data_IF_723258011979
#
_entry.id   IF_723258011979
#
_cell.length_a   1.000
_cell.length_b   1.000
_cell.length_c   1.000
_cell.angle_alpha   90.00
_cell.angle_beta   90.00
_cell.angle_gamma   90.00
#
_symmetry.space_group_name_H-M   'P 1'
#
loop_
_entity.id
_entity.type
_entity.pdbx_description
1 polymer ?
#
# COMPACT_ATOMS: atom_id res chain seq x y z
N UNK A 1 -8.89 -14.58 -19.73
CA UNK A 1 -7.86 -14.80 -18.83
C UNK A 1 -7.86 -13.87 -17.92
N UNK A 2 -7.69 -13.43 -16.59
CA UNK A 2 -7.68 -12.51 -16.17
C UNK A 2 -6.94 -13.72 -14.78
N UNK A 3 -5.25 -12.44 -15.18
CA UNK A 3 -4.50 -12.52 -14.46
C UNK A 3 -4.27 -11.54 -13.13
N UNK A 4 -5.31 -12.57 -11.60
CA UNK A 4 -5.23 -11.99 -10.20
C UNK A 4 -3.79 -11.74 -10.14
N UNK A 5 -2.96 -10.72 -9.36
CA UNK A 5 -1.91 -10.80 -8.58
C UNK A 5 -2.12 -11.51 -7.38
N UNK A 6 -0.60 -11.93 -6.61
CA UNK A 6 -0.69 -13.18 -5.76
C UNK A 6 -0.71 -12.82 -4.33
N UNK A 7 -2.63 -12.40 -4.31
CA UNK A 7 -2.74 -11.99 -3.00
C UNK A 7 -3.06 -12.92 -2.02
N UNK A 8 -3.06 -14.63 -2.44
CA UNK A 8 -3.45 -15.63 -1.76
C UNK A 8 -2.28 -16.40 -1.41
N UNK A 9 -1.25 -16.02 -1.99
CA UNK A 9 0.58 -16.47 -2.32
C UNK A 9 0.81 -17.74 -3.53
N UNK A 10 -0.74 -17.84 -4.29
CA UNK A 10 -0.47 -18.34 -5.59
C UNK A 10 0.31 -17.87 -6.63
N UNK A 11 1.42 -18.76 -7.04
CA UNK A 11 1.95 -18.64 -8.10
C UNK A 11 1.66 -18.38 -9.45
N UNK A 12 0.58 -19.40 -9.59
CA UNK A 12 -0.37 -18.17 -10.79
C UNK A 12 -1.54 -18.71 -10.55
N UNK A 13 -2.75 -17.87 -10.72
CA UNK A 13 -3.89 -17.54 -10.40
C UNK A 13 -4.78 -17.31 -11.49
N UNK A 14 -5.38 -18.03 -12.63
CA UNK A 14 -6.18 -17.52 -13.61
C UNK A 14 -7.75 -17.81 -13.39
N UNK A 15 -8.31 -17.18 -13.77
CA UNK A 15 -10.09 -17.13 -13.82
C UNK A 15 -10.52 -17.52 -15.07
N UNK A 16 -10.89 -18.58 -15.46
CA UNK A 16 -11.51 -19.14 -17.32
C UNK A 16 -12.43 -19.19 -16.64
N UNK A 17 -13.44 -19.21 -18.02
CA UNK A 17 -15.03 -19.37 -18.15
C UNK A 17 -14.70 -20.81 -18.38
N UNK A 18 -15.67 -22.17 -18.16
CA UNK A 18 -15.69 -23.34 -18.10
C UNK A 18 -16.69 -23.45 -19.48
N UNK A 19 -15.76 -24.73 -20.22
CA UNK A 19 -16.39 -24.97 -21.61
C UNK A 19 -17.52 -24.79 -22.19
N UNK A 20 -18.49 -24.84 -21.05
CA UNK A 20 -20.15 -24.99 -21.57
C UNK A 20 -20.32 -23.37 -21.43
N UNK A 21 -19.24 -22.05 -20.76
CA UNK A 21 -20.00 -20.84 -20.09
C UNK A 21 -20.68 -20.95 -19.11
N UNK A 22 -20.87 -22.02 -18.76
CA UNK A 22 -22.14 -21.65 -17.45
C UNK A 22 -21.36 -21.44 -16.17
N UNK A 23 -20.18 -21.64 -15.80
CA UNK A 23 -19.94 -21.74 -14.61
C UNK A 23 -18.34 -21.32 -14.71
N UNK A 24 -17.48 -20.92 -13.89
CA UNK A 24 -16.59 -20.05 -13.66
C UNK A 24 -15.20 -21.15 -13.17
N UNK A 25 -14.32 -21.33 -13.73
CA UNK A 25 -13.23 -22.43 -13.50
C UNK A 25 -11.79 -21.24 -12.79
N UNK A 26 -11.41 -21.74 -11.64
CA UNK A 26 -10.53 -21.23 -11.23
C UNK A 26 -9.37 -21.75 -11.11
N UNK A 27 -7.94 -21.78 -12.22
CA UNK A 27 -6.80 -22.01 -11.80
C UNK A 27 -5.76 -21.73 -11.11
N UNK A 28 -5.14 -22.30 -10.29
CA UNK A 28 -4.64 -22.32 -8.94
C UNK A 28 -3.23 -23.12 -9.02
N UNK A 29 -2.19 -23.17 -9.58
CA UNK A 29 -0.75 -23.79 -9.52
C UNK A 29 -0.73 -24.80 -10.29
N UNK A 30 -1.52 -24.40 -11.48
CA UNK A 30 -1.73 -25.43 -12.39
C UNK A 30 -2.58 -26.42 -12.49
N UNK A 31 -4.04 -26.19 -11.19
CA UNK A 31 -4.41 -27.28 -10.69
C UNK A 31 -6.15 -26.04 -10.88
N UNK A 32 -6.79 -26.86 -11.75
CA UNK A 32 -8.42 -26.06 -12.01
C UNK A 32 -9.23 -26.52 -11.09
N UNK A 33 -9.90 -25.86 -10.49
CA UNK A 33 -11.04 -25.95 -9.15
C UNK A 33 -12.11 -25.60 -9.81
N UNK A 34 -13.50 -25.91 -9.48
CA UNK A 34 -14.75 -25.37 -9.86
C UNK A 34 -14.96 -24.36 -8.70
N UNK A 35 -15.75 -23.65 -9.11
CA UNK A 35 -15.74 -22.01 -7.86
C UNK A 35 -16.41 -22.70 -6.66
N UNK A 36 -17.28 -23.87 -6.85
CA UNK A 36 -17.67 -24.65 -5.89
C UNK A 36 -17.18 -25.19 -4.63
N UNK A 37 -15.73 -25.37 -5.26
CA UNK A 37 -14.58 -26.73 -4.51
C UNK A 37 -13.59 -24.99 -3.55
N UNK A 38 -14.02 -24.05 -3.80
CA UNK A 38 -13.09 -23.16 -3.41
C UNK A 38 -14.25 -22.56 -1.81
N UNK A 39 -13.71 -22.12 -0.75
CA UNK A 39 -14.35 -21.73 0.47
C UNK A 39 -15.10 -20.40 0.06
N UNK A 40 -16.36 -20.10 0.64
CA UNK A 40 -17.50 -19.27 0.19
C UNK A 40 -17.29 -17.44 0.41
N UNK A 41 -16.13 -17.31 0.77
CA UNK A 41 -15.54 -16.01 1.44
C UNK A 41 -14.36 -16.06 -0.12
N UNK A 42 -13.69 -16.75 -0.53
CA UNK A 42 -12.58 -16.95 -1.78
C UNK A 42 -13.52 -16.44 -2.97
N UNK A 43 -14.27 -17.73 -3.04
CA UNK A 43 -15.79 -17.64 -4.11
C UNK A 43 -15.85 -15.74 -4.69
N UNK A 44 -16.27 -15.00 -2.98
CA UNK A 44 -17.19 -13.87 -3.10
C UNK A 44 -15.71 -12.95 -3.92
N UNK A 45 -14.19 -13.01 -3.36
CA UNK A 45 -13.21 -12.32 -3.89
C UNK A 45 -13.41 -12.47 -5.32
N UNK A 46 -12.92 -13.79 -5.64
CA UNK A 46 -12.71 -14.01 -7.16
C UNK A 46 -13.70 -13.32 -8.30
N UNK A 47 -15.33 -13.44 -7.58
CA UNK A 47 -16.25 -12.92 -8.69
C UNK A 47 -16.18 -11.22 -8.40
N UNK A 48 -15.89 -10.43 -7.32
CA UNK A 48 -15.79 -9.13 -7.50
C UNK A 48 -14.76 -8.47 -8.28
N UNK A 49 -13.21 -9.78 -8.20
CA UNK A 49 -12.35 -8.93 -8.35
C UNK A 49 -12.31 -9.29 -10.25
N UNK A 50 -12.82 -10.35 -10.52
CA UNK A 50 -12.88 -10.64 -12.37
C UNK A 50 -14.11 -9.95 -12.88
N UNK A 51 -15.43 -9.39 -12.27
CA UNK A 51 -16.21 -8.53 -12.41
C UNK A 51 -15.72 -6.92 -12.42
N UNK A 52 -14.51 -6.44 -11.34
CA UNK A 52 -14.32 -5.09 -11.22
C UNK A 52 -13.10 -4.93 -12.69
N UNK A 53 -11.94 -6.38 -13.11
CA UNK A 53 -11.34 -6.61 -13.89
C UNK A 53 -11.93 -6.15 -15.59
N UNK A 54 -12.86 -6.72 -15.72
CA UNK A 54 -13.08 -6.63 -16.83
C UNK A 54 -14.45 -5.79 -17.04
N UNK A 55 -15.34 -5.02 -16.06
CA UNK A 55 -15.82 -3.63 -16.47
C UNK A 55 -15.37 -2.10 -15.93
N UNK A 56 -13.96 -2.66 -15.49
CA UNK A 56 -13.58 -1.49 -15.53
C UNK A 56 -14.29 -0.20 -14.76
N UNK A 57 -15.16 -0.32 -13.97
CA UNK A 57 -16.17 0.95 -13.41
C UNK A 57 -15.14 1.84 -12.89
N UNK A 58 -16.00 3.42 -13.39
CA UNK A 58 -15.69 4.33 -12.93
C UNK A 58 -15.44 4.19 -10.95
N UNK A 59 -16.02 3.70 -10.52
CA UNK A 59 -16.32 3.72 -9.03
C UNK A 59 -16.72 2.34 -8.42
N UNK A 60 -16.07 1.62 -7.58
CA UNK A 60 -16.44 0.98 -6.68
C UNK A 60 -16.91 0.67 -5.38
N UNK A 61 -17.78 0.74 -4.99
CA UNK A 61 -18.63 0.50 -3.62
C UNK A 61 -18.79 -0.84 -2.96
N UNK A 62 -18.28 -0.67 -1.91
CA UNK A 62 -18.10 -2.01 -0.80
C UNK A 62 -18.42 -1.83 0.12
N UNK A 63 -19.26 -2.61 0.83
CA UNK A 63 -19.62 -3.16 1.91
C UNK A 63 -19.14 -3.73 2.79
N UNK A 64 -18.33 -3.65 4.00
CA UNK A 64 -16.99 -4.58 5.18
C UNK A 64 -16.75 -5.21 4.07
N UNK A 65 -15.22 -4.60 3.41
CA UNK A 65 -14.37 -5.25 2.83
C UNK A 65 -13.58 -6.53 3.13
N UNK A 66 -13.63 -6.08 4.54
CA UNK A 66 -13.11 -7.53 5.43
C UNK A 66 -13.61 -9.00 5.61
N UNK A 67 -14.73 -8.32 5.07
CA UNK A 67 -15.64 -10.12 6.12
C UNK A 67 -15.41 -10.95 4.82
N UNK A 68 -14.84 -12.57 5.83
CA UNK A 68 -14.60 -13.40 5.24
C UNK A 68 -13.33 -13.03 4.61
N UNK A 69 -12.51 -12.34 4.94
CA UNK A 69 -11.13 -12.24 4.88
C UNK A 69 -10.20 -11.92 6.26
N UNK A 70 -9.31 -12.82 5.99
CA UNK A 70 -8.31 -12.60 7.12
C UNK A 70 -7.64 -11.21 6.67
N UNK A 71 -7.47 -10.68 8.25
CA UNK A 71 -6.39 -9.43 8.11
C UNK A 71 -5.53 -9.05 6.94
N UNK A 72 -4.17 -10.03 6.66
CA UNK A 72 -3.23 -10.31 5.50
C UNK A 72 -3.98 -9.98 4.39
N UNK A 73 -4.78 -9.98 4.32
CA UNK A 73 -5.49 -9.96 2.88
C UNK A 73 -6.43 -8.94 2.22
N UNK A 74 -6.46 -8.08 3.23
CA UNK A 74 -7.61 -7.09 3.29
C UNK A 74 -6.94 -5.86 2.94
N UNK A 75 -6.00 -5.06 2.75
CA UNK A 75 -4.97 -4.08 2.40
C UNK A 75 -4.46 -4.80 0.62
N UNK A 76 -4.33 -5.56 0.44
CA UNK A 76 -4.31 -6.32 -0.81
C UNK A 76 -5.17 -6.17 -1.60
N UNK A 77 -6.16 -6.80 -1.03
CA UNK A 77 -7.67 -7.02 -1.88
C UNK A 77 -8.36 -5.65 -2.25
N UNK A 78 -8.10 -5.02 -0.91
CA UNK A 78 -8.52 -3.03 -0.85
C UNK A 78 -7.67 -2.09 -2.28
N UNK A 79 -6.61 -3.05 -2.36
CA UNK A 79 -5.72 -1.99 -2.98
C UNK A 79 -5.70 -2.68 -4.67
N UNK A 80 -5.60 -3.96 -4.76
CA UNK A 80 -5.88 -3.91 -6.02
C UNK A 80 -7.27 -4.61 -6.74
N UNK A 81 -8.28 -3.88 -5.63
CA UNK A 81 -9.77 -3.78 -6.73
C UNK A 81 -9.40 -2.15 -7.03
N UNK A 82 -8.99 -1.30 -6.42
CA UNK A 82 -8.77 -0.11 -6.61
C UNK A 82 -8.21 0.33 -7.99
N UNK A 83 -7.28 -0.43 -8.08
CA UNK A 83 -6.63 -1.07 -9.56
C UNK A 83 -7.54 -0.99 -10.75
N UNK A 84 -8.60 -1.93 -10.75
CA UNK A 84 -9.72 -1.91 -11.65
C UNK A 84 -10.28 -0.66 -11.77
N UNK A 85 -10.64 0.00 -10.65
CA UNK A 85 -11.79 1.78 -10.51
C UNK A 85 -10.86 2.25 -11.48
N UNK A 86 -11.85 3.16 -12.02
CA UNK A 86 -10.98 4.69 -12.90
C UNK A 86 -10.72 5.55 -11.70
N UNK A 87 -12.02 5.82 -11.34
CA UNK A 87 -11.88 6.92 -10.36
C UNK A 87 -11.70 6.84 -8.70
N UNK A 88 -12.20 5.56 -8.29
CA UNK A 88 -11.57 4.99 -7.18
C UNK A 88 -12.52 4.47 -6.37
N UNK A 89 -12.08 4.08 -5.24
CA UNK A 89 -12.96 2.93 -4.22
C UNK A 89 -13.41 3.75 -2.93
N UNK A 90 -15.14 3.12 -2.83
CA UNK A 90 -15.87 3.86 -1.35
C UNK A 90 -16.05 2.03 -0.77
N UNK A 91 -15.38 2.63 0.19
CA UNK A 91 -15.80 1.29 1.23
C UNK A 91 -16.44 1.63 2.65
N UNK A 92 -17.21 0.98 3.25
CA UNK A 92 -17.74 1.27 4.51
C UNK A 92 -17.35 -0.07 5.72
N UNK A 93 -16.69 0.19 6.46
CA UNK A 93 -15.65 -0.74 7.29
C UNK A 93 -16.13 -0.35 9.12
N UNK A 94 -15.90 -1.45 9.79
CA UNK A 94 -16.30 -1.50 11.11
C UNK A 94 -14.85 -0.90 11.85
N UNK A 95 -13.71 -2.05 10.63
CA UNK A 95 -12.11 -1.27 11.04
C UNK A 95 -11.60 0.04 10.82
N UNK A 96 -11.18 0.74 11.72
CA UNK A 96 -10.10 1.84 11.79
C UNK A 96 -9.27 1.46 11.40
N UNK A 97 -8.67 0.38 11.88
CA UNK A 97 -7.42 -0.03 10.98
C UNK A 97 -7.26 0.11 9.39
N UNK A 98 -8.20 -0.94 9.19
CA UNK A 98 -8.35 -0.62 7.49
C UNK A 98 -8.01 0.35 6.88
N UNK A 99 -9.37 1.21 7.22
CA UNK A 99 -9.67 2.59 6.86
C UNK A 99 -8.54 3.26 6.74
N UNK A 100 -7.81 3.52 7.79
CA UNK A 100 -6.28 3.78 8.17
C UNK A 100 -5.43 3.59 7.18
N UNK A 101 -4.98 2.52 7.12
CA UNK A 101 -4.11 1.84 6.03
C UNK A 101 -4.34 1.77 4.66
N UNK A 102 -5.71 1.94 4.35
CA UNK A 102 -5.78 1.63 2.99
C UNK A 102 -6.86 3.06 2.09
N UNK A 103 -7.46 3.99 3.36
CA UNK A 103 -8.18 5.16 2.43
C UNK A 103 -7.18 6.10 2.06
N UNK A 104 -7.67 7.09 1.41
CA UNK A 104 -6.46 8.62 0.96
C UNK A 104 -7.50 9.67 1.61
N UNK A 105 -9.15 9.50 2.23
CA UNK A 105 -9.98 9.99 2.90
C UNK A 105 -11.00 9.02 4.11
N UNK A 106 -11.18 9.37 5.26
CA UNK A 106 -11.67 8.69 6.12
C UNK A 106 -13.05 9.33 6.72
N UNK A 107 -14.04 9.08 6.76
CA UNK A 107 -15.45 9.99 7.30
C UNK A 107 -15.87 9.08 8.35
N UNK A 108 -15.96 9.60 9.63
CA UNK A 108 -16.88 8.66 10.12
C UNK A 108 -18.37 9.26 10.82
N UNK A 109 -19.41 8.21 10.49
CA UNK A 109 -20.58 8.39 10.63
C UNK A 109 -21.52 7.73 11.59
N UNK A 110 -21.95 9.34 12.43
CA UNK A 110 -22.61 9.00 14.01
C UNK A 110 -23.66 9.46 13.38
N UNK A 111 -24.38 9.14 14.75
CA UNK A 111 -25.66 9.56 14.92
C UNK A 111 -25.83 10.33 15.64
N UNK A 112 -26.56 11.24 15.81
CA UNK A 112 -26.58 13.02 16.82
C UNK A 112 -28.01 12.55 17.93
N UNK A 113 -27.46 13.45 18.65
CA UNK A 113 -28.57 12.81 19.86
C UNK A 113 -30.39 13.33 19.46
N UNK A 114 -30.20 14.17 18.58
CA UNK A 114 -31.48 13.87 17.90
C UNK A 114 -31.99 13.06 16.49
N UNK A 115 -31.09 11.92 16.77
CA UNK A 115 -31.46 10.63 15.64
C UNK A 115 -31.27 11.29 14.26
N UNK A 116 -30.51 12.27 14.01
CA UNK A 116 -29.58 12.55 12.88
C UNK A 116 -28.58 12.22 12.19
N UNK A 117 -28.28 11.89 11.04
CA UNK A 117 -26.81 10.96 10.70
C UNK A 117 -26.07 12.23 10.49
N UNK A 118 -25.03 12.38 11.10
CA UNK A 118 -24.05 13.40 10.90
C UNK A 118 -22.82 12.92 10.67
N UNK A 119 -21.94 13.33 9.98
CA UNK A 119 -20.67 12.52 8.67
C UNK A 119 -19.79 13.77 9.02
N UNK A 120 -18.84 13.47 9.47
CA UNK A 120 -17.30 14.27 10.07
C UNK A 120 -16.23 13.53 9.25
N UNK A 121 -15.12 14.23 9.17
CA UNK A 121 -14.14 14.32 8.55
C UNK A 121 -13.09 13.42 9.80
N UNK A 122 -12.97 12.43 9.85
CA UNK A 122 -12.02 11.67 10.88
C UNK A 122 -10.11 11.83 10.53
N UNK A 123 -10.40 12.93 11.33
CA UNK A 123 -8.78 13.50 11.54
C UNK A 123 -8.27 12.66 12.97
N UNK A 124 -7.83 11.42 13.42
CA UNK A 124 -7.17 11.37 14.29
C UNK A 124 -5.98 10.89 13.44
N UNK A 125 -4.65 11.72 14.31
CA UNK A 125 -3.40 11.11 14.24
C UNK A 125 -3.42 9.71 15.56
N UNK A 126 -3.51 8.29 15.25
CA UNK A 126 -3.17 7.56 15.95
C UNK A 126 -1.66 7.38 16.35
N UNK A 127 -1.77 6.69 17.67
CA UNK A 127 -0.43 6.07 17.88
C UNK A 127 -0.10 4.58 17.27
N UNK A 128 1.18 5.05 16.83
CA UNK A 128 1.37 3.53 15.46
C UNK A 128 0.96 2.48 16.35
N UNK A 129 1.52 1.91 17.44
CA UNK A 129 1.00 0.53 18.03
C UNK A 129 -0.76 0.30 18.16
N UNK A 130 -1.12 1.21 18.35
CA UNK A 130 -2.73 1.38 18.19
C UNK A 130 -3.26 0.74 16.64
N UNK A 131 -2.55 1.23 15.71
CA UNK A 131 -2.79 0.92 14.45
C UNK A 131 -2.56 -0.53 14.14
N UNK A 132 -1.62 -0.95 14.69
CA UNK A 132 -0.93 -2.15 14.66
C UNK A 132 -1.80 -3.46 15.30
N UNK A 133 -2.43 -2.83 16.86
CA UNK A 133 -3.50 -3.52 17.46
C UNK A 133 -5.07 -3.46 16.33
N UNK A 134 -5.39 -2.38 16.19
CA UNK A 134 -6.07 -2.36 15.20
C UNK A 134 -6.14 -3.06 13.99
N UNK A 135 -5.05 -3.12 13.36
CA UNK A 135 -4.81 -4.23 12.06
C UNK A 135 -4.68 -5.50 12.92
N UNK A 136 -4.84 -5.97 13.95
CA UNK A 136 -4.83 -7.63 14.21
C UNK A 136 -3.45 -8.04 13.84
N UNK A 137 -1.89 -7.16 13.91
CA UNK A 137 -0.58 -7.68 13.53
C UNK A 137 -0.44 -9.25 13.87
N UNK A 138 -1.05 -9.65 15.58
CA UNK A 138 -0.90 -11.11 15.47
C UNK A 138 -1.27 -11.99 14.56
N UNK A 139 -1.81 -12.09 13.92
CA UNK A 139 -2.42 -12.73 12.44
C UNK A 139 -1.52 -12.75 11.40
N UNK A 140 -0.58 -11.52 11.17
CA UNK A 140 0.52 -11.55 10.10
C UNK A 140 1.42 -12.25 10.42
N UNK A 141 1.64 -12.00 11.96
CA UNK A 141 3.09 -12.77 11.90
C UNK A 141 2.69 -14.22 12.48
N UNK A 142 1.45 -15.20 12.29
CA UNK A 142 1.03 -16.83 12.31
C UNK A 142 1.20 -17.11 10.81
N UNK A 143 0.98 -16.10 9.49
CA UNK A 143 1.36 -16.49 8.12
C UNK A 143 2.63 -16.17 7.84
N UNK A 144 4.01 -15.92 8.40
CA UNK A 144 4.96 -15.18 8.41
C UNK A 144 5.60 -14.27 7.68
N UNK A 145 4.63 -12.99 8.59
CA UNK A 145 4.78 -11.72 7.45
C UNK A 145 5.33 -11.32 9.17
N UNK A 146 6.37 -11.13 9.55
CA UNK A 146 7.63 -11.23 10.89
C UNK A 146 8.12 -9.50 10.42
N UNK A 147 7.94 -8.53 9.50
CA UNK A 147 8.28 -7.73 8.96
C UNK A 147 7.72 -6.47 9.37
N UNK A 148 8.10 -5.25 10.20
CA UNK A 148 7.48 -3.95 9.77
C UNK A 148 8.13 -3.04 8.44
N UNK A 149 7.48 -2.70 7.71
CA UNK A 149 8.31 -1.74 6.92
C UNK A 149 7.16 -0.16 7.73
N UNK A 150 7.57 0.59 7.64
CA UNK A 150 7.32 2.21 8.17
C UNK A 150 7.79 2.93 6.81
N UNK A 151 6.72 3.44 6.73
CA UNK A 151 7.03 4.69 5.49
C UNK A 151 5.98 6.36 5.50
N UNK A 152 6.57 7.70 5.17
CA UNK A 152 6.25 8.49 5.45
C UNK A 152 4.67 8.65 5.67
N UNK A 153 3.90 8.70 4.81
CA UNK A 153 2.43 9.10 4.42
C UNK A 153 1.69 7.58 3.68
N UNK A 154 0.59 7.61 4.00
CA UNK A 154 -0.56 7.43 3.50
C UNK A 154 -0.33 7.07 2.10
N UNK A 155 -0.61 7.89 1.69
CA UNK A 155 0.12 8.16 -0.36
C UNK A 155 0.91 6.54 -0.05
N UNK A 156 2.10 6.98 0.12
CA UNK A 156 3.92 5.92 -0.12
C UNK A 156 3.14 4.19 0.62
N UNK A 157 2.34 4.02 1.60
CA UNK A 157 2.10 2.73 1.52
C UNK A 157 1.41 1.82 0.59
N UNK A 158 0.86 2.70 -0.55
CA UNK A 158 0.28 1.70 -1.61
C UNK A 158 1.25 1.86 -2.54
N UNK A 159 2.34 2.67 -2.66
CA UNK A 159 3.35 2.88 -3.52
C UNK A 159 4.27 2.16 -3.68
N UNK A 160 5.08 2.06 -1.97
CA UNK A 160 5.52 0.76 -1.87
C UNK A 160 5.12 -0.63 -1.78
N UNK A 161 3.82 -0.82 -1.69
CA UNK A 161 3.25 -1.97 -1.84
C UNK A 161 3.59 -2.33 -3.24
N UNK A 162 3.34 -1.42 -4.18
CA UNK A 162 3.89 -1.89 -5.54
C UNK A 162 5.02 -1.97 -5.70
N UNK A 163 5.95 -1.31 -5.41
CA UNK A 163 7.32 -1.75 -5.31
C UNK A 163 7.97 -3.22 -4.75
N UNK A 164 7.26 -3.82 -3.91
CA UNK A 164 7.34 -4.74 -2.86
C UNK A 164 6.94 -6.14 -3.96
N UNK A 165 5.74 -5.98 -4.57
CA UNK A 165 4.86 -6.50 -5.46
C UNK A 165 5.85 -7.40 -6.01
N UNK A 166 7.04 -6.22 -7.01
CA UNK A 166 7.65 -6.42 -7.73
C UNK A 166 9.14 -7.57 -7.71
N UNK A 167 9.36 -7.48 -6.45
CA UNK A 167 9.77 -8.56 -5.69
C UNK A 167 9.18 -9.48 -5.09
N UNK A 168 8.11 -9.81 -5.23
CA UNK A 168 6.89 -10.74 -4.60
C UNK A 168 7.22 -10.88 -2.66
N UNK A 169 7.72 -9.62 -2.39
CA UNK A 169 7.50 -9.57 -1.25
C UNK A 169 6.44 -8.50 -0.50
N UNK A 170 5.23 -7.97 -1.13
CA UNK A 170 3.90 -7.48 -0.55
C UNK A 170 3.77 -8.43 0.64
N UNK A 171 3.44 -9.35 0.66
CA UNK A 171 2.62 -10.27 1.34
C UNK A 171 3.81 -10.66 3.07
N UNK A 172 4.88 -10.14 2.73
CA UNK A 172 5.88 -10.60 4.06
C UNK A 172 6.27 -9.46 4.99
N UNK A 173 5.61 -8.42 4.06
CA UNK A 173 5.74 -6.97 5.21
C UNK A 173 4.80 -5.95 5.25
N UNK A 174 4.43 -6.09 6.70
CA UNK A 174 3.46 -5.03 6.82
C UNK A 174 3.72 -3.64 6.59
N UNK A 175 3.25 -2.78 5.86
CA UNK A 175 3.66 -1.59 5.60
C UNK A 175 2.54 -0.21 6.87
N UNK A 176 3.30 0.39 7.04
CA UNK A 176 2.33 1.32 8.28
C UNK A 176 2.80 2.40 7.81
N UNK A 177 2.05 3.81 7.49
CA UNK A 177 2.39 5.57 7.60
C UNK A 177 2.68 5.67 8.98
N UNK A 178 4.11 6.89 8.76
CA UNK A 178 4.12 7.34 10.09
C UNK A 178 3.51 8.80 10.12
N UNK A 179 2.47 8.96 9.37
CA UNK A 179 1.34 10.26 8.98
C UNK A 179 2.34 11.56 8.86
N UNK A 180 3.31 11.08 8.08
CA UNK A 180 4.42 12.41 7.83
C UNK A 180 5.19 12.72 8.83
N UNK A 181 5.38 14.27 8.24
CA UNK A 181 6.29 14.80 9.40
C UNK A 181 6.38 14.95 10.44
N UNK A 182 5.06 14.48 11.13
CA UNK A 182 4.41 14.74 12.24
C UNK A 182 5.55 13.85 13.39
N UNK A 183 6.13 12.71 12.61
CA UNK A 183 6.14 11.30 13.56
C UNK A 183 8.26 11.34 12.95
N UNK A 184 8.49 12.14 11.90
CA UNK A 184 10.04 12.27 11.53
C UNK A 184 10.76 13.16 12.06
N UNK A 185 10.94 12.89 13.17
CA UNK A 185 11.32 14.18 13.69
C UNK A 185 11.83 12.96 15.18
N UNK A 186 12.79 14.15 16.42
CA UNK A 186 13.80 13.32 17.17
C UNK A 186 11.99 13.05 18.77
N UNK A 187 10.84 13.52 18.40
CA UNK A 187 9.97 13.13 19.40
C UNK A 187 9.70 11.64 19.06
N UNK A 188 10.12 10.86 18.28
CA UNK A 188 9.11 9.54 18.08
C UNK A 188 9.64 8.33 19.19
N UNK A 189 10.55 8.76 19.55
CA UNK A 189 11.57 7.24 20.20
C UNK A 189 10.75 6.53 21.02
N UNK A 190 9.34 7.11 21.90
CA UNK A 190 8.92 6.23 22.59
C UNK A 190 7.53 5.44 21.65
N UNK A 191 7.36 5.68 20.45
CA UNK A 191 6.31 5.21 19.60
C UNK A 191 7.16 4.36 18.98
N UNK A 192 8.67 4.57 18.53
CA UNK A 192 8.97 3.64 17.18
C UNK A 192 9.29 2.54 18.77
N UNK A 193 10.14 2.74 19.75
CA UNK A 193 10.49 1.29 20.99
C UNK A 193 9.28 0.81 20.45
N UNK A 194 7.42 1.33 21.01
CA UNK A 194 6.41 0.14 21.47
C UNK A 194 6.82 -0.97 20.04
N UNK A 195 6.57 -0.46 18.93
CA UNK A 195 6.65 -0.86 17.98
C UNK A 195 7.88 -1.77 17.76
N UNK A 196 9.00 -1.84 18.21
CA UNK A 196 10.41 -2.84 18.37
C UNK A 196 9.68 -3.71 19.45
N UNK A 197 8.81 -3.34 20.29
CA UNK A 197 8.28 -4.35 21.21
C UNK A 197 7.52 -5.32 20.44
N UNK A 198 6.47 -5.34 19.35
CA UNK A 198 5.69 -5.95 18.41
C UNK A 198 6.28 -6.89 18.29
N UNK A 199 7.49 -6.25 17.31
CA UNK A 199 8.11 -7.19 16.25
C UNK A 199 9.82 -6.47 16.14
N UNK A 200 10.51 -7.53 16.20
CA UNK A 200 12.10 -7.90 16.05
C UNK A 200 12.20 -6.88 14.65
N UNK A 201 11.86 -7.50 13.78
CA UNK A 201 12.06 -7.46 12.15
C UNK A 201 11.34 -5.61 11.66
N UNK A 202 11.99 -4.32 12.11
CA UNK A 202 11.15 -3.31 12.07
C UNK A 202 11.89 -2.63 10.77
N UNK A 203 11.85 -1.89 9.66
CA UNK A 203 12.66 -0.63 9.19
C UNK A 203 11.45 0.17 9.23
N UNK A 204 12.32 1.13 8.44
CA UNK A 204 11.91 2.65 8.01
C UNK A 204 12.19 2.82 6.55
N UNK A 205 11.62 3.57 5.98
CA UNK A 205 11.92 4.18 4.87
C UNK A 205 11.39 5.65 4.34
N UNK A 206 12.65 6.60 4.42
CA UNK A 206 11.94 7.92 4.27
C UNK A 206 12.27 9.04 2.87
N UNK A 207 11.82 10.37 2.88
CA UNK A 207 12.37 10.98 1.98
C UNK A 207 13.51 11.56 2.20
N UNK A 208 14.45 11.84 1.57
CA UNK A 208 15.40 12.91 2.14
C UNK A 208 15.33 14.27 1.64
N UNK A 209 14.48 14.42 1.22
CA UNK A 209 14.16 16.23 0.86
C UNK A 209 14.84 16.81 0.27
N UNK A 210 16.23 15.74 -0.21
CA UNK A 210 17.14 16.42 -0.37
C UNK A 210 16.96 17.66 -1.70
N UNK A 211 17.71 18.71 -1.93
CA UNK A 211 17.69 19.78 -3.47
C UNK A 211 18.90 19.17 -4.52
N UNK A 212 19.83 18.39 -3.57
CA UNK A 212 21.19 17.97 -4.69
C UNK A 212 21.82 16.92 -3.68
N UNK A 213 22.57 16.22 -4.42
CA UNK A 213 23.08 15.14 -3.71
C UNK A 213 24.26 15.74 -2.85
N UNK A 214 24.81 16.96 -2.88
CA UNK A 214 26.08 17.81 -1.83
C UNK A 214 24.71 18.54 -0.50
N UNK A 215 23.56 18.32 -0.74
CA UNK A 215 22.44 18.96 0.09
C UNK A 215 23.16 17.69 1.41
N UNK A 216 23.10 18.21 2.88
CA UNK A 216 22.70 17.71 3.59
C UNK A 216 21.20 17.59 4.11
N UNK A 217 21.37 16.33 4.87
CA UNK A 217 19.82 16.38 5.51
C UNK A 217 19.52 17.29 6.24
N UNK A 218 18.13 17.39 6.19
CA UNK A 218 17.50 18.58 7.39
C UNK A 218 17.05 17.70 8.49
N UNK A 219 17.13 18.65 9.37
CA UNK A 219 17.48 18.06 11.15
C UNK A 219 16.49 17.28 11.60
N UNK A 220 15.48 17.48 11.49
CA UNK A 220 14.16 16.35 11.54
C UNK A 220 14.58 15.10 10.95
N UNK A 221 14.97 14.64 9.68
CA UNK A 221 15.48 13.57 9.18
C UNK A 221 16.61 12.83 9.85
N UNK A 222 17.43 13.63 10.35
CA UNK A 222 18.85 13.55 10.58
C UNK A 222 18.37 13.05 12.37
N UNK A 223 17.58 14.03 12.71
CA UNK A 223 17.28 13.21 14.60
C UNK A 223 16.62 11.67 13.95
N UNK A 224 15.54 11.98 13.04
CA UNK A 224 14.61 10.61 13.09
C UNK A 224 15.64 9.32 13.21
N UNK A 225 16.62 9.58 11.86
CA UNK A 225 17.36 8.71 11.98
C UNK A 225 18.33 8.05 13.38
N UNK A 226 18.75 9.23 13.65
CA UNK A 226 19.49 8.64 14.88
C UNK A 226 18.53 7.98 16.14
N UNK A 227 17.14 8.75 15.98
CA UNK A 227 16.15 7.70 16.92
C UNK A 227 15.59 6.60 16.56
N UNK A 228 15.77 5.92 14.95
CA UNK A 228 15.87 5.14 14.85
C UNK A 228 16.99 3.79 15.29
N UNK A 229 18.15 4.78 14.91
CA UNK A 229 19.32 3.65 15.31
C UNK A 229 19.29 3.15 16.79
N UNK A 230 18.79 3.83 18.02
CA UNK A 230 18.87 4.09 19.06
C UNK A 230 17.63 2.91 19.42
N UNK A 231 16.80 2.94 18.84
CA UNK A 231 15.61 1.54 19.09
C UNK A 231 16.19 0.73 18.43
N UNK A 232 17.14 0.86 17.79
CA UNK A 232 17.14 -0.66 16.83
C UNK A 232 16.56 -0.86 15.83
N UNK A 233 16.13 -0.13 14.78
CA UNK A 233 14.86 0.35 13.46
C UNK A 233 16.09 0.39 12.60
N UNK A 234 16.01 -0.14 11.41
CA UNK A 234 17.01 -0.26 9.83
C UNK A 234 16.49 1.33 9.57
N UNK A 235 16.83 2.34 9.40
CA UNK A 235 16.20 3.51 8.97
C UNK A 235 17.04 3.94 7.35
N UNK A 236 16.19 3.45 6.46
CA UNK A 236 16.56 3.93 4.96
C UNK A 236 16.15 5.11 4.55
N UNK A 237 17.38 5.93 4.13
CA UNK A 237 17.10 7.40 3.37
C UNK A 237 16.71 7.33 2.04
N UNK A 238 15.94 7.47 1.29
CA UNK A 238 16.10 7.70 -0.22
C UNK A 238 17.57 8.32 -0.58
N UNK A 239 18.09 8.28 -1.86
CA UNK A 239 19.18 8.36 -2.48
C UNK A 239 18.96 10.19 -3.19
N UNK A 240 17.66 9.43 -3.72
CA UNK A 240 17.03 10.75 -4.49
C UNK A 240 15.95 11.43 -3.47
N UNK A 241 15.42 12.54 -4.01
CA UNK A 241 14.66 13.42 -3.27
C UNK A 241 13.41 13.09 -2.69
N UNK A 242 12.50 12.54 -2.98
CA UNK A 242 11.38 11.34 -2.65
C UNK A 242 11.23 10.29 -3.40
N UNK A 243 10.02 9.33 -3.06
CA UNK A 243 9.42 8.00 -3.69
C UNK A 243 9.06 8.26 -5.12
N UNK A 244 8.86 9.47 -6.07
CA UNK A 244 8.11 9.60 -6.80
C UNK A 244 9.14 10.39 -7.98
N UNK A 245 10.80 10.37 -7.42
CA UNK A 245 11.84 10.49 -8.38
C UNK A 245 12.39 9.40 -8.76
N UNK A 246 12.27 8.13 -8.06
CA UNK A 246 12.23 6.76 -8.77
C UNK A 246 11.16 6.90 -10.13
N UNK A 247 10.36 7.01 -10.33
CA UNK A 247 9.60 6.96 -11.27
C UNK A 247 10.17 6.86 -13.10
N UNK A 248 10.00 5.83 -13.63
CA UNK A 248 10.81 5.86 -14.98
C UNK A 248 9.40 6.83 -15.97
N UNK A 249 10.25 7.96 -16.74
CA UNK A 249 9.52 8.45 -17.93
C UNK A 249 8.50 7.56 -18.73
N UNK A 250 8.97 6.44 -18.99
CA UNK A 250 8.14 5.31 -19.93
C UNK A 250 6.42 5.18 -18.68
N UNK A 251 6.62 4.85 -17.65
CA UNK A 251 5.84 4.78 -16.56
C UNK A 251 4.72 5.74 -16.43
N UNK A 252 5.21 6.93 -16.04
CA UNK A 252 4.79 8.16 -15.93
C UNK A 252 4.05 8.46 -17.09
N UNK A 253 4.34 8.50 -18.10
CA UNK A 253 3.37 8.50 -19.53
C UNK A 253 2.43 7.60 -19.54
N UNK A 254 2.61 6.28 -19.45
CA UNK A 254 1.56 5.13 -19.78
C UNK A 254 0.67 5.96 -18.52
N UNK A 255 0.61 6.17 -17.59
CA UNK A 255 -0.26 6.22 -16.49
C UNK A 255 -0.82 7.86 -16.70
N UNK A 256 -0.08 8.78 -17.04
CA UNK A 256 -0.57 9.89 -17.15
C UNK A 256 -1.18 10.68 -18.41
N UNK A 257 -0.25 10.24 -19.28
CA UNK A 257 -0.27 10.48 -20.89
C UNK A 257 0.95 11.41 -21.49
N UNK A 258 1.39 11.20 -22.42
CA UNK A 258 2.69 12.17 -23.37
C UNK A 258 2.94 13.36 -22.31
N UNK A 259 2.05 13.91 -22.86
CA UNK A 259 2.39 15.37 -21.95
C UNK A 259 2.86 15.61 -20.34
N UNK A 260 3.23 14.67 -19.66
CA UNK A 260 4.12 14.47 -18.42
C UNK A 260 4.93 13.97 -18.14
N UNK A 261 5.76 14.54 -17.65
CA UNK A 261 7.55 13.45 -17.70
C UNK A 261 7.80 12.96 -16.22
N UNK A 262 8.67 12.21 -15.72
CA UNK A 262 9.06 12.05 -15.07
C UNK A 262 10.00 13.09 -13.89
N UNK A 263 10.19 13.01 -13.15
CA UNK A 263 10.93 14.02 -11.92
C UNK A 263 12.44 13.53 -11.95
N UNK A 264 13.63 14.60 -12.50
CA UNK A 264 15.01 14.39 -11.68
C UNK A 264 15.61 14.21 -10.61
N UNK A 265 16.36 13.32 -10.07
CA UNK A 265 16.65 12.43 -8.94
C UNK A 265 16.11 13.55 -7.49
N UNK A 266 16.08 15.20 -7.90
CA UNK A 266 16.21 15.97 -6.56
C UNK A 266 14.92 17.11 -7.19
N UNK A 267 14.47 16.80 -8.38
CA UNK A 267 13.41 17.56 -8.39
C UNK A 267 12.06 17.49 -7.10
N UNK A 268 11.74 18.69 -7.30
CA UNK A 268 10.09 18.53 -6.69
C UNK A 268 8.78 18.36 -7.20
N UNK A 269 7.80 17.71 -7.20
CA UNK A 269 6.77 17.74 -7.71
C UNK A 269 5.96 18.71 -7.98
N UNK A 270 6.40 19.98 -7.45
CA UNK A 270 5.72 21.47 -7.41
C UNK A 270 6.48 21.81 -8.44
N UNK A 271 7.44 21.77 -9.19
CA UNK A 271 8.47 22.67 -10.01
C UNK A 271 8.06 22.12 -11.56
N UNK A 272 7.22 21.11 -12.06
CA UNK A 272 7.18 20.56 -12.66
C UNK A 272 5.45 20.77 -13.27
N UNK A 273 5.48 20.96 -14.80
CA UNK A 273 3.85 21.52 -15.42
C UNK A 273 3.96 20.59 -16.67
N UNK A 274 2.54 19.68 -16.84
CA UNK A 274 1.79 19.31 -16.10
C UNK A 274 2.39 18.64 -14.21
N UNK A 275 1.51 18.98 -13.50
CA UNK A 275 1.97 17.71 -12.33
C UNK A 275 0.73 17.08 -11.97
N UNK A 276 0.97 16.06 -11.74
CA UNK A 276 0.26 15.33 -11.27
C UNK A 276 -0.10 14.83 -9.58
N UNK A 277 -1.16 14.20 -9.19
CA UNK A 277 -2.31 14.25 -7.83
C UNK A 277 -0.70 13.08 -6.95
N UNK A 278 0.21 13.33 -5.90
CA UNK A 278 0.64 11.86 -5.10
C UNK A 278 0.15 10.49 -4.74
N UNK A 279 -1.49 11.02 -4.12
CA UNK A 279 -2.66 9.62 -4.23
C UNK A 279 -2.36 8.96 -6.12
N UNK A 280 -2.02 9.30 -6.95
CA UNK A 280 -2.01 8.48 -8.25
C UNK A 280 -0.72 7.66 -7.87
N UNK A 281 0.43 8.50 -7.59
CA UNK A 281 1.98 7.58 -7.13
C UNK A 281 1.63 5.66 -7.57
N UNK A 282 0.82 5.18 -7.08
CA UNK A 282 0.90 4.01 -6.79
C UNK A 282 0.34 3.35 -8.25
N UNK A 283 -0.52 3.86 -9.38
CA UNK A 283 -0.83 3.77 -10.36
C UNK A 283 0.92 3.70 -11.12
N UNK A 284 1.35 4.43 -11.39
CA UNK A 284 2.33 4.70 -11.91
C UNK A 284 3.65 3.69 -11.28
N UNK A 285 3.27 3.59 -10.18
CA UNK A 285 4.77 2.11 -9.64
C UNK A 285 4.27 1.20 -9.99
N UNK A 286 2.66 0.78 -10.24
CA UNK A 286 2.70 -0.58 -10.86
C UNK A 286 3.07 -1.00 -12.10
N UNK A 287 3.38 0.37 -12.91
CA UNK A 287 3.15 0.61 -14.48
C UNK A 287 4.95 0.13 -14.86
N UNK A 288 5.84 0.19 -13.68
CA UNK A 288 7.07 -0.25 -13.37
C UNK A 288 7.47 -1.23 -13.40
N UNK A 289 8.61 -1.96 -13.73
CA UNK A 289 9.09 -3.53 -13.78
C UNK A 289 10.33 -3.48 -12.31
N UNK A 290 11.14 -4.63 -12.35
CA UNK A 290 11.89 -4.61 -11.35
C UNK A 290 13.09 -3.86 -11.82
N UNK A 291 13.72 -3.97 -13.09
CA UNK A 291 14.66 -3.84 -13.40
C UNK A 291 14.58 -2.15 -13.64
N UNK A 292 13.80 -1.60 -13.05
CA UNK A 292 13.82 0.21 -13.02
C UNK A 292 13.91 0.08 -12.08
N UNK A 293 14.23 -0.52 -11.03
CA UNK A 293 14.25 -0.20 -9.73
C UNK A 293 15.86 -0.68 -9.28
N UNK A 294 16.50 -1.99 -9.35
CA UNK A 294 17.54 -2.57 -9.70
C UNK A 294 18.61 -1.88 -8.95
N UNK A 295 18.52 -1.31 -10.01
CA UNK A 295 20.47 -0.20 -9.86
C UNK A 295 19.81 0.90 -8.97
N UNK A 296 18.98 0.74 -8.35
CA UNK A 296 18.56 2.13 -7.39
C UNK A 296 18.57 2.04 -5.83
N UNK A 297 18.98 2.61 -5.31
CA UNK A 297 19.06 2.47 -3.70
C UNK A 297 17.73 2.02 -3.05
N UNK A 298 16.49 2.63 -3.53
CA UNK A 298 15.01 1.73 -3.45
C UNK A 298 15.06 0.42 -3.50
N UNK A 299 15.18 0.23 -4.82
CA UNK A 299 15.18 -1.45 -4.95
C UNK A 299 16.34 -1.91 -4.19
N UNK A 300 17.60 -1.81 -3.98
CA UNK A 300 18.18 -2.34 -3.42
C UNK A 300 18.05 -3.17 -1.80
N UNK A 301 17.28 -1.46 -1.15
CA UNK A 301 16.57 -1.84 0.26
C UNK A 301 15.74 -2.72 0.01
N UNK A 302 14.50 -2.27 -0.86
CA UNK A 302 13.40 -2.96 -0.69
C UNK A 302 13.65 -4.84 -0.92
N UNK A 303 14.34 -4.98 -1.85
CA UNK A 303 15.25 -6.29 -2.00
C UNK A 303 16.16 -7.35 -0.55
N UNK A 304 16.36 -6.49 -0.28
CA UNK A 304 16.83 -6.67 1.32
C UNK A 304 16.23 -6.94 2.48
N UNK A 305 14.83 -6.43 2.15
CA UNK A 305 13.85 -6.79 3.25
C UNK A 305 13.56 -7.95 3.09
#
# INVERSE_FOLDING_TARGET
MILVPNIFGFDNLEINPSADDATIQVSINEKSYKLQELGSGITQFFLVLANAATKQPSYIFIDEPELNLHPSLQLDFLTTLGSYAREGIVFATHSIGLARASADRIYSVRMNNEREGEVTEFEAIPYLSELLGELSFSGYRELGSDKILLVEGTTDVKTIQQFLRLYRKDHKIVLLPLGGGSLINGSSETELGEIKRISENVFALIDSERASLETALKPDRKEFVETCEKVGITCHVLDRRATENYFTDEAVKNIKGSKYKSLEPYQSLEDISPRWSKPENWRIARAMTEEDLNETDLGNFLNSL
#
